data_IF_456651089210
#
_entry.id   IF_456651089210
#
_cell.length_a   1.000
_cell.length_b   1.000
_cell.length_c   1.000
_cell.angle_alpha   90.00
_cell.angle_beta   90.00
_cell.angle_gamma   90.00
#
_symmetry.space_group_name_H-M   'P 1'
#
loop_
_entity.id
_entity.type
_entity.pdbx_description
1 polymer ?
#
# COMPACT_ATOMS: atom_id res chain seq x y z
N UNK A 1 -83.32 -69.01 17.41
CA UNK A 1 -82.80 -68.65 16.64
C UNK A 1 -82.15 -66.99 17.59
N UNK A 2 -83.04 -66.46 18.48
CA UNK A 2 -83.22 -65.06 19.14
C UNK A 2 -81.80 -64.82 19.94
N UNK A 3 -81.18 -65.71 20.44
CA UNK A 3 -79.66 -65.85 21.35
C UNK A 3 -78.42 -65.46 20.10
N UNK A 4 -78.71 -66.09 19.23
CA UNK A 4 -77.38 -66.06 17.85
C UNK A 4 -77.65 -64.44 17.92
N UNK A 5 -78.73 -63.88 17.73
CA UNK A 5 -78.83 -62.22 17.11
C UNK A 5 -78.19 -61.54 18.49
N UNK A 6 -78.55 -61.61 19.44
CA UNK A 6 -77.49 -60.94 20.72
C UNK A 6 -76.48 -61.20 20.57
N UNK A 7 -75.90 -61.87 20.60
CA UNK A 7 -74.38 -62.34 20.81
C UNK A 7 -73.74 -61.22 19.41
N UNK A 8 -74.49 -61.24 18.27
CA UNK A 8 -73.49 -61.04 17.31
C UNK A 8 -73.57 -59.19 17.12
N UNK A 9 -75.14 -58.24 17.78
CA UNK A 9 -74.65 -57.28 18.17
C UNK A 9 -74.05 -56.55 19.62
N UNK A 10 -73.86 -57.87 20.12
CA UNK A 10 -72.70 -57.44 21.18
C UNK A 10 -71.33 -57.28 20.80
N UNK A 11 -71.16 -58.29 20.08
CA UNK A 11 -69.62 -58.12 19.26
C UNK A 11 -69.37 -56.96 18.56
N UNK A 12 -70.23 -56.51 17.94
CA UNK A 12 -69.67 -55.66 16.76
C UNK A 12 -69.61 -54.16 17.96
N UNK A 13 -70.61 -53.66 18.86
CA UNK A 13 -70.62 -53.00 19.62
C UNK A 13 -69.52 -52.67 20.54
N UNK A 14 -68.71 -54.01 20.46
CA UNK A 14 -67.43 -54.34 21.39
C UNK A 14 -66.53 -53.37 20.40
N UNK A 15 -66.50 -54.20 19.19
CA UNK A 15 -65.36 -53.70 18.05
C UNK A 15 -65.60 -52.36 17.75
N UNK A 16 -66.52 -51.46 17.84
CA UNK A 16 -66.63 -50.06 17.74
C UNK A 16 -66.28 -49.48 18.91
N UNK A 17 -66.00 -49.58 19.95
CA UNK A 17 -65.15 -49.31 21.17
C UNK A 17 -63.67 -49.55 21.29
N UNK A 18 -63.45 -50.41 20.45
CA UNK A 18 -62.02 -50.83 20.11
C UNK A 18 -61.50 -50.17 19.29
N UNK A 19 -62.07 -49.73 18.40
CA UNK A 19 -61.61 -48.50 17.18
C UNK A 19 -61.19 -47.06 18.00
N UNK A 20 -62.62 -47.16 18.51
CA UNK A 20 -62.49 -45.30 19.02
C UNK A 20 -61.24 -45.43 20.31
N UNK A 21 -60.71 -46.06 20.92
CA UNK A 21 -59.80 -46.21 22.02
C UNK A 21 -58.65 -46.32 21.30
N UNK A 22 -58.38 -46.94 20.07
CA UNK A 22 -57.08 -46.53 19.16
C UNK A 22 -56.90 -45.73 18.94
N UNK A 23 -58.06 -44.84 17.85
CA UNK A 23 -57.70 -43.67 17.21
C UNK A 23 -57.35 -42.35 18.17
N UNK A 24 -57.97 -42.64 19.89
CA UNK A 24 -57.65 -41.79 21.11
C UNK A 24 -56.29 -41.79 21.37
N UNK A 25 -55.86 -43.10 21.64
CA UNK A 25 -54.28 -43.38 21.86
C UNK A 25 -53.33 -42.61 20.13
N UNK A 26 -53.64 -42.85 19.02
CA UNK A 26 -52.96 -42.55 18.49
C UNK A 26 -52.93 -40.74 17.87
N UNK A 27 -54.20 -40.17 18.59
CA UNK A 27 -54.74 -38.95 18.03
C UNK A 27 -53.50 -37.86 19.90
N UNK A 28 -53.75 -38.80 21.04
CA UNK A 28 -53.37 -38.67 22.00
C UNK A 28 -51.46 -38.24 21.78
N UNK A 29 -50.91 -39.16 21.39
CA UNK A 29 -49.86 -39.71 20.87
C UNK A 29 -49.18 -38.59 19.79
N UNK A 30 -49.51 -38.12 18.73
CA UNK A 30 -49.95 -37.13 17.78
C UNK A 30 -49.57 -35.95 18.61
N UNK A 31 -50.40 -35.79 19.42
CA UNK A 31 -51.08 -34.37 20.19
C UNK A 31 -49.37 -34.28 21.34
N UNK A 32 -48.76 -35.19 22.02
CA UNK A 32 -47.71 -35.37 22.66
C UNK A 32 -46.25 -34.94 22.11
N UNK A 33 -46.48 -35.88 20.26
CA UNK A 33 -45.26 -35.36 19.87
C UNK A 33 -45.12 -33.90 18.80
N UNK A 34 -46.12 -33.43 18.68
CA UNK A 34 -46.26 -32.09 18.21
C UNK A 34 -46.23 -31.43 19.67
N UNK A 35 -46.84 -31.58 20.86
CA UNK A 35 -46.15 -30.30 21.79
C UNK A 35 -44.74 -30.30 22.11
N UNK A 36 -44.08 -31.82 22.33
CA UNK A 36 -42.66 -31.68 22.23
C UNK A 36 -42.04 -31.24 21.40
N UNK A 37 -42.10 -31.39 19.99
CA UNK A 37 -41.34 -30.78 18.45
C UNK A 37 -41.71 -28.97 18.29
N UNK A 38 -42.66 -28.53 19.01
CA UNK A 38 -43.29 -27.45 19.82
C UNK A 38 -42.31 -26.77 20.61
N UNK A 39 -42.21 -27.35 21.19
CA UNK A 39 -41.42 -27.39 22.31
C UNK A 39 -39.74 -27.05 22.14
N UNK A 40 -39.33 -28.12 21.43
CA UNK A 40 -38.10 -27.86 21.16
C UNK A 40 -37.68 -27.02 20.23
N UNK A 41 -38.59 -26.84 19.62
CA UNK A 41 -38.82 -25.38 18.67
C UNK A 41 -38.67 -23.99 18.97
N UNK A 42 -39.35 -23.70 20.21
CA UNK A 42 -39.23 -22.60 21.54
C UNK A 42 -38.40 -22.67 21.76
N UNK A 43 -37.61 -23.64 22.11
CA UNK A 43 -36.23 -23.63 23.20
C UNK A 43 -35.14 -23.31 21.93
N UNK A 44 -35.14 -23.59 20.73
CA UNK A 44 -34.53 -22.85 19.96
C UNK A 44 -34.54 -22.11 19.33
N UNK A 45 -35.59 -21.31 19.36
CA UNK A 45 -35.89 -20.13 18.96
C UNK A 45 -35.64 -18.91 20.29
N UNK A 46 -35.56 -19.71 21.97
CA UNK A 46 -34.93 -18.71 23.14
C UNK A 46 -33.71 -18.52 22.92
N UNK A 47 -32.66 -19.88 22.25
CA UNK A 47 -31.46 -19.91 22.42
C UNK A 47 -30.89 -18.53 21.00
N UNK A 48 -31.53 -19.23 20.02
CA UNK A 48 -31.27 -17.81 18.87
C UNK A 48 -31.90 -16.48 19.24
N UNK A 49 -32.78 -16.30 20.05
CA UNK A 49 -33.02 -14.59 20.46
C UNK A 49 -31.64 -14.36 21.23
N UNK A 50 -31.70 -15.11 22.21
CA UNK A 50 -29.91 -14.36 23.56
C UNK A 50 -28.89 -14.81 22.48
N UNK A 51 -29.06 -15.40 21.42
CA UNK A 51 -27.47 -15.58 21.21
C UNK A 51 -27.16 -14.03 20.14
N UNK A 52 -28.28 -13.23 19.62
CA UNK A 52 -29.00 -12.25 18.90
C UNK A 52 -28.49 -11.52 20.03
N UNK A 53 -29.35 -11.36 21.37
CA UNK A 53 -29.22 -10.25 22.24
C UNK A 53 -27.73 -10.03 22.52
N UNK A 54 -26.67 -10.86 23.01
CA UNK A 54 -24.99 -11.30 22.83
C UNK A 54 -24.49 -10.80 22.17
N UNK A 55 -24.37 -10.60 20.76
CA UNK A 55 -24.29 -10.24 19.89
C UNK A 55 -24.29 -8.95 19.28
N UNK A 56 -25.61 -8.27 19.64
CA UNK A 56 -26.42 -6.92 19.30
C UNK A 56 -25.29 -6.01 20.61
N UNK A 57 -25.54 -6.74 21.75
CA UNK A 57 -24.57 -6.36 23.20
C UNK A 57 -23.07 -5.96 23.15
N UNK A 58 -22.42 -6.83 21.80
CA UNK A 58 -20.90 -6.76 21.96
C UNK A 58 -20.89 -6.12 20.66
N UNK A 59 -21.57 -6.04 19.71
CA UNK A 59 -21.98 -4.98 18.32
C UNK A 59 -22.32 -3.52 19.21
N UNK A 60 -22.68 -3.44 20.39
CA UNK A 60 -23.24 -1.85 20.88
C UNK A 60 -22.00 -1.75 21.73
N UNK A 61 -21.14 -2.54 22.45
CA UNK A 61 -19.76 -1.93 23.20
C UNK A 61 -18.98 -1.91 22.52
N UNK A 62 -18.62 -2.70 21.15
CA UNK A 62 -17.84 -1.94 20.10
C UNK A 62 -18.33 -0.40 19.65
N UNK A 63 -19.39 0.07 19.39
CA UNK A 63 -19.73 0.96 18.96
C UNK A 63 -19.93 2.24 19.81
N UNK A 64 -20.38 2.44 20.91
CA UNK A 64 -20.51 2.75 22.17
C UNK A 64 -19.01 3.00 22.93
N UNK A 65 -18.38 1.86 22.38
CA UNK A 65 -16.90 1.46 23.60
C UNK A 65 -15.80 2.33 22.26
N UNK A 66 -14.46 2.60 23.58
CA UNK A 66 -13.14 2.92 22.69
C UNK A 66 -12.74 2.88 21.17
N UNK A 67 -13.58 2.17 20.50
CA UNK A 67 -13.38 2.46 18.96
C UNK A 67 -13.51 3.28 18.21
N UNK A 68 -14.61 4.02 18.20
CA UNK A 68 -14.88 5.39 18.17
C UNK A 68 -14.05 6.41 18.59
N UNK A 69 -13.59 6.37 19.87
CA UNK A 69 -12.84 7.76 20.55
C UNK A 69 -11.25 7.27 20.03
N UNK A 70 -10.74 6.15 19.80
CA UNK A 70 -9.42 5.66 19.56
C UNK A 70 -9.60 5.97 17.91
N UNK A 71 -10.50 5.83 16.96
CA UNK A 71 -10.81 6.40 15.55
C UNK A 71 -10.63 7.83 15.36
N UNK A 72 -11.30 8.15 16.35
CA UNK A 72 -10.82 9.96 16.46
C UNK A 72 -9.48 10.44 16.55
N UNK A 73 -9.56 9.57 17.56
CA UNK A 73 -7.89 9.96 17.88
C UNK A 73 -6.77 10.05 16.72
N UNK A 74 -6.91 8.94 15.95
CA UNK A 74 -5.90 8.40 15.04
C UNK A 74 -6.50 9.53 13.70
N UNK A 75 -7.44 10.07 13.58
CA UNK A 75 -7.36 10.89 12.60
C UNK A 75 -7.44 12.34 12.88
N UNK A 76 -7.21 12.84 14.55
CA UNK A 76 -6.88 13.71 14.85
C UNK A 76 -5.24 13.86 14.71
N UNK A 77 -4.49 12.88 15.05
CA UNK A 77 -3.07 12.43 15.02
C UNK A 77 -2.81 12.28 13.24
N UNK A 78 -3.20 11.89 12.98
CA UNK A 78 -3.20 11.93 11.19
C UNK A 78 -3.15 13.41 10.41
N UNK A 79 -4.02 14.18 11.10
CA UNK A 79 -4.72 15.22 10.91
C UNK A 79 -3.28 16.20 11.23
N UNK A 80 -2.95 15.75 12.21
CA UNK A 80 -1.60 16.98 12.86
C UNK A 80 -0.14 16.06 12.13
N UNK A 81 -0.30 15.27 11.57
CA UNK A 81 1.19 14.64 10.91
C UNK A 81 0.95 15.30 9.43
N UNK A 82 -0.06 15.37 8.73
CA UNK A 82 -0.43 15.56 7.48
C UNK A 82 -0.13 17.56 7.73
N UNK A 83 -0.36 17.85 8.33
CA UNK A 83 -0.09 19.41 9.31
C UNK A 83 1.73 20.19 9.16
N UNK A 84 2.02 18.97 9.70
CA UNK A 84 3.82 18.68 9.88
C UNK A 84 4.40 18.73 8.62
N UNK A 85 4.44 17.67 7.98
CA UNK A 85 4.51 16.91 6.39
C UNK A 85 4.38 18.16 5.90
N UNK A 86 3.16 18.80 5.52
CA UNK A 86 2.66 20.53 4.84
C UNK A 86 3.70 21.48 4.95
N UNK A 87 3.98 21.94 6.35
CA UNK A 87 4.89 22.54 6.99
C UNK A 87 6.53 22.47 6.20
N UNK A 88 6.82 21.00 6.68
CA UNK A 88 7.88 20.61 6.10
C UNK A 88 8.26 20.44 4.52
N UNK A 89 7.30 20.48 3.90
CA UNK A 89 7.50 20.65 2.54
C UNK A 89 7.44 21.88 2.16
N UNK A 90 7.02 22.86 2.99
CA UNK A 90 6.76 24.73 2.34
C UNK A 90 8.33 25.12 2.89
N UNK A 91 8.99 24.60 3.46
CA UNK A 91 10.36 24.92 4.16
C UNK A 91 10.61 24.45 3.20
N UNK A 92 10.97 22.92 2.86
CA UNK A 92 11.60 22.22 1.87
C UNK A 92 11.83 23.23 0.33
N UNK A 93 10.51 23.83 0.26
CA UNK A 93 10.10 24.30 -1.13
C UNK A 93 11.19 25.67 -1.51
N UNK A 94 10.75 26.19 0.26
CA UNK A 94 11.15 27.43 0.17
C UNK A 94 12.93 27.22 0.02
N UNK A 95 13.60 26.33 1.22
CA UNK A 95 15.09 26.06 0.96
C UNK A 95 15.65 25.76 -0.49
N UNK A 96 14.57 24.99 -1.52
CA UNK A 96 15.27 24.44 -2.99
C UNK A 96 14.76 25.76 -3.38
N UNK A 97 14.28 26.76 -3.40
CA UNK A 97 13.90 27.98 -4.41
C UNK A 97 15.50 29.05 -3.85
N UNK A 98 15.64 29.07 -2.54
CA UNK A 98 16.87 29.53 -2.04
C UNK A 98 18.01 28.97 -2.49
N UNK A 99 18.36 28.16 -2.83
CA UNK A 99 19.58 27.28 -3.19
C UNK A 99 19.21 27.20 -4.45
N UNK A 100 18.11 27.40 -5.63
CA UNK A 100 18.24 27.77 -6.74
C UNK A 100 18.95 28.75 -7.07
N UNK A 101 18.14 29.95 -6.44
CA UNK A 101 18.37 31.12 -6.49
C UNK A 101 19.98 31.89 -6.37
N UNK A 102 20.62 30.95 -5.54
CA UNK A 102 22.17 30.88 -5.14
C UNK A 102 23.14 30.24 -5.83
N UNK A 103 22.56 29.41 -6.52
CA UNK A 103 23.12 28.53 -7.52
C UNK A 103 22.92 29.79 -8.96
N UNK A 104 21.89 29.86 -9.27
CA UNK A 104 21.93 31.20 -10.16
C UNK A 104 22.81 32.45 -10.36
N UNK A 105 22.97 32.88 -8.64
CA UNK A 105 23.65 34.20 -8.56
C UNK A 105 25.29 33.66 -8.94
N UNK A 106 25.46 32.38 -7.92
CA UNK A 106 26.70 32.13 -8.74
C UNK A 106 27.19 31.84 -9.99
N UNK A 107 26.52 31.14 -10.66
CA UNK A 107 26.93 31.03 -12.24
C UNK A 107 26.62 32.71 -12.51
N UNK A 108 26.31 33.72 -12.55
CA UNK A 108 25.88 35.25 -12.57
C UNK A 108 27.16 35.13 -12.31
N UNK A 109 27.93 34.99 -11.12
CA UNK A 109 29.03 35.56 -10.69
C UNK A 109 30.27 34.79 -11.37
N UNK A 110 29.93 33.76 -11.66
CA UNK A 110 31.17 32.64 -12.09
C UNK A 110 31.16 33.31 -14.20
N UNK A 111 30.18 33.78 -14.52
CA UNK A 111 30.49 34.05 -15.95
C UNK A 111 30.48 35.48 -16.15
N UNK A 112 30.68 36.39 -15.17
CA UNK A 112 31.14 37.66 -14.61
C UNK A 112 32.96 37.41 -14.66
N UNK A 113 33.56 36.56 -13.91
CA UNK A 113 34.24 36.64 -13.61
C UNK A 113 35.74 35.52 -14.56
N UNK A 114 34.38 34.81 -15.44
CA UNK A 114 35.12 34.25 -16.75
C UNK A 114 35.33 34.94 -17.73
N UNK A 115 34.15 36.34 -18.05
CA UNK A 115 34.48 37.29 -18.68
C UNK A 115 35.67 37.79 -18.69
N UNK A 116 36.05 38.39 -17.04
CA UNK A 116 37.17 39.23 -17.00
C UNK A 116 38.26 38.65 -17.09
N UNK A 117 38.30 37.58 -16.88
CA UNK A 117 39.64 36.18 -16.51
C UNK A 117 40.01 36.05 -18.48
N UNK A 118 38.51 36.03 -19.23
CA UNK A 118 38.84 35.54 -21.01
C UNK A 118 39.44 36.92 -21.40
N UNK A 119 38.98 38.25 -21.10
CA UNK A 119 39.34 39.66 -21.38
C UNK A 119 40.64 39.76 -21.03
N UNK A 120 41.12 39.31 -19.81
CA UNK A 120 42.38 39.22 -19.18
C UNK A 120 43.99 37.85 -20.13
N UNK A 121 43.23 37.27 -20.29
CA UNK A 121 43.58 35.58 -21.16
C UNK A 121 43.68 35.86 -22.27
N UNK A 122 43.63 36.50 -23.11
CA UNK A 122 43.94 36.95 -24.78
C UNK A 122 45.32 37.53 -24.26
N UNK A 123 45.98 37.37 -23.73
CA UNK A 123 47.88 37.19 -23.49
C UNK A 123 48.53 36.01 -23.45
N UNK A 124 48.11 34.70 -23.23
CA UNK A 124 48.90 34.02 -22.63
C UNK A 124 48.28 32.47 -23.05
N UNK A 125 49.51 31.58 -23.57
CA UNK A 125 48.89 30.63 -24.38
C UNK A 125 48.68 29.06 -23.48
N UNK A 126 47.81 28.27 -23.96
CA UNK A 126 47.23 26.54 -23.78
C UNK A 126 48.26 26.01 -22.97
N UNK A 127 46.88 25.28 -22.36
CA UNK A 127 47.54 24.29 -21.52
C UNK A 127 46.73 23.15 -20.41
N UNK A 128 46.23 22.30 -20.69
CA UNK A 128 45.56 21.70 -19.52
C UNK A 128 44.42 21.10 -19.63
N UNK A 129 43.43 19.86 -20.50
CA UNK A 129 42.29 19.43 -20.11
C UNK A 129 41.97 19.22 -19.33
N UNK A 130 41.05 19.11 -18.48
CA UNK A 130 40.34 18.76 -17.67
C UNK A 130 38.60 18.79 -18.40
N UNK A 131 38.05 17.49 -19.13
CA UNK A 131 36.61 17.93 -19.55
C UNK A 131 36.00 17.38 -18.56
N UNK A 132 35.40 18.89 -18.12
CA UNK A 132 34.16 18.76 -17.02
C UNK A 132 33.30 18.87 -18.26
N UNK A 133 32.44 18.21 -19.21
CA UNK A 133 31.45 17.78 -19.81
C UNK A 133 30.59 19.13 -19.50
N UNK A 134 30.11 20.40 -20.22
CA UNK A 134 29.09 21.11 -19.92
C UNK A 134 27.77 20.69 -20.29
N UNK A 135 27.14 20.74 -19.48
CA UNK A 135 25.70 19.88 -19.69
C UNK A 135 24.73 21.14 -20.45
N UNK A 136 25.02 20.82 -22.34
CA UNK A 136 24.19 21.76 -22.78
C UNK A 136 22.78 22.59 -22.29
N UNK A 137 22.57 23.72 -22.24
CA UNK A 137 21.27 24.19 -22.00
C UNK A 137 20.02 23.58 -22.39
N UNK A 138 20.20 22.48 -23.35
CA UNK A 138 19.67 22.31 -24.17
C UNK A 138 19.22 20.56 -23.14
N UNK A 139 20.08 19.97 -23.28
CA UNK A 139 20.21 18.84 -21.93
C UNK A 139 19.57 19.00 -20.88
N UNK A 140 19.78 20.28 -20.25
CA UNK A 140 19.43 21.17 -18.62
C UNK A 140 17.92 21.01 -19.08
N UNK A 141 17.48 21.78 -19.94
CA UNK A 141 15.80 22.33 -20.52
C UNK A 141 14.98 20.61 -19.93
N UNK A 142 15.58 19.79 -21.12
CA UNK A 142 14.78 18.85 -21.09
C UNK A 142 14.76 17.81 -20.19
N UNK A 143 15.92 17.20 -18.80
CA UNK A 143 15.66 17.22 -17.89
C UNK A 143 14.82 17.57 -17.00
N UNK A 144 14.92 19.21 -16.71
CA UNK A 144 14.06 20.03 -16.04
C UNK A 144 13.06 19.86 -16.37
N UNK A 145 12.37 19.82 -17.72
CA UNK A 145 11.10 19.18 -18.14
C UNK A 145 10.35 18.15 -17.98
N UNK A 146 11.40 16.88 -17.66
CA UNK A 146 10.88 15.79 -17.32
C UNK A 146 10.72 15.45 -15.95
N UNK A 147 11.98 16.37 -15.26
CA UNK A 147 11.39 16.25 -14.00
C UNK A 147 10.46 17.20 -12.80
N UNK A 148 9.61 18.10 -13.83
CA UNK A 148 8.64 18.75 -13.63
C UNK A 148 7.31 17.89 -13.80
N UNK A 149 7.31 17.10 -14.80
CA UNK A 149 6.25 16.07 -14.88
C UNK A 149 6.29 14.77 -13.85
N UNK A 150 7.63 14.72 -13.24
CA UNK A 150 7.40 13.89 -11.93
C UNK A 150 6.94 14.54 -11.21
N UNK A 151 7.03 15.67 -11.00
CA UNK A 151 6.80 16.53 -9.57
C UNK A 151 5.18 16.97 -9.84
N UNK A 152 4.56 17.03 -10.91
CA UNK A 152 2.93 16.86 -11.27
C UNK A 152 2.55 16.00 -11.24
N UNK A 153 3.21 14.66 -10.76
CA UNK A 153 2.62 13.65 -10.74
C UNK A 153 2.09 13.09 -12.23
N UNK A 154 2.43 13.27 -13.15
CA UNK A 154 1.98 13.49 -14.59
C UNK A 154 3.02 12.05 -15.29
N UNK A 155 2.61 10.72 -14.56
CA UNK A 155 3.69 9.60 -15.02
C UNK A 155 3.78 8.96 -16.41
N UNK A 156 3.41 8.90 -16.70
CA UNK A 156 3.23 8.84 -18.03
C UNK A 156 3.77 9.18 -18.98
N UNK A 157 3.55 10.83 -18.73
CA UNK A 157 4.67 11.65 -19.46
C UNK A 157 5.90 11.67 -18.99
N UNK A 158 5.92 11.61 -17.76
CA UNK A 158 7.36 11.78 -17.14
C UNK A 158 8.14 10.48 -17.71
N UNK A 159 7.26 9.29 -17.86
CA UNK A 159 8.11 8.31 -18.55
C UNK A 159 8.97 8.13 -19.45
N UNK A 160 7.99 8.46 -20.78
CA UNK A 160 8.18 9.10 -21.93
C UNK A 160 9.53 10.07 -22.05
N UNK A 161 9.35 10.94 -21.42
CA UNK A 161 10.41 12.10 -21.67
C UNK A 161 11.78 11.73 -21.38
N UNK A 162 11.74 11.66 -19.64
CA UNK A 162 13.02 10.46 -19.04
C UNK A 162 13.49 9.24 -20.19
N UNK A 163 12.80 8.70 -20.91
CA UNK A 163 13.18 7.23 -21.84
C UNK A 163 13.83 8.28 -22.30
N UNK A 164 13.48 9.63 -23.10
CA UNK A 164 14.07 10.38 -24.24
C UNK A 164 15.29 10.50 -24.31
N UNK A 165 14.96 11.60 -23.07
CA UNK A 165 16.43 11.91 -21.86
C UNK A 165 17.32 10.95 -22.02
N UNK A 166 17.58 9.75 -21.16
CA UNK A 166 18.34 8.76 -21.02
C UNK A 166 19.06 7.89 -22.00
N UNK A 167 18.16 7.74 -23.75
CA UNK A 167 18.73 7.64 -24.97
C UNK A 167 19.52 8.63 -25.40
N UNK A 168 18.91 9.89 -25.18
CA UNK A 168 19.43 10.94 -26.12
C UNK A 168 20.72 11.43 -25.18
N UNK A 169 20.70 11.56 -24.21
CA UNK A 169 22.31 11.61 -22.95
C UNK A 169 22.44 10.54 -22.40
N UNK A 170 23.59 9.47 -22.80
CA UNK A 170 23.90 8.63 -22.16
C UNK A 170 25.12 8.29 -21.79
N UNK A 171 26.14 9.78 -21.76
CA UNK A 171 26.79 10.18 -21.16
C UNK A 171 26.43 11.69 -19.86
N UNK A 172 25.38 12.19 -19.95
CA UNK A 172 25.04 13.19 -18.89
C UNK A 172 25.14 12.72 -17.30
N UNK A 173 25.91 13.95 -16.96
CA UNK A 173 26.32 13.79 -15.59
C UNK A 173 24.47 13.48 -14.45
N UNK A 174 23.53 13.86 -15.30
CA UNK A 174 22.60 13.64 -14.67
C UNK A 174 21.59 12.28 -15.06
N UNK A 175 22.67 11.67 -15.56
CA UNK A 175 21.61 9.86 -16.05
C UNK A 175 21.40 9.23 -14.85
N UNK A 176 21.99 9.15 -13.44
CA UNK A 176 21.39 8.94 -12.07
C UNK A 176 20.36 8.98 -11.95
N UNK A 177 19.74 10.43 -11.99
CA UNK A 177 18.84 11.30 -11.62
C UNK A 177 17.71 10.61 -12.58
N UNK A 178 17.79 11.10 -13.58
CA UNK A 178 16.79 10.48 -14.59
C UNK A 178 16.72 8.78 -14.75
N UNK A 179 17.64 8.22 -14.46
CA UNK A 179 17.02 6.95 -14.44
C UNK A 179 16.36 6.15 -13.13
N UNK A 180 16.51 7.14 -12.13
CA UNK A 180 16.38 7.05 -10.50
C UNK A 180 14.55 7.50 -10.77
N UNK A 181 14.59 8.56 -11.42
CA UNK A 181 12.99 9.17 -11.79
C UNK A 181 12.04 8.52 -12.99
N UNK A 182 13.01 7.39 -13.74
CA UNK A 182 12.19 6.74 -14.83
C UNK A 182 12.01 5.42 -14.06
N UNK A 183 12.60 4.80 -12.67
CA UNK A 183 12.18 3.34 -12.04
C UNK A 183 10.62 3.79 -11.19
N UNK A 184 10.92 5.31 -10.86
CA UNK A 184 9.78 5.73 -10.15
C UNK A 184 8.68 6.05 -10.91
N UNK A 185 8.79 6.25 -11.56
CA UNK A 185 7.79 6.90 -12.92
C UNK A 185 7.10 5.03 -13.48
N UNK A 186 7.78 4.44 -13.66
CA UNK A 186 7.63 3.17 -13.69
C UNK A 186 6.70 2.23 -12.71
N UNK A 187 7.54 2.89 -11.39
CA UNK A 187 6.34 1.84 -10.09
C UNK A 187 5.52 2.59 -10.05
N UNK A 188 5.21 3.99 -10.62
CA UNK A 188 3.78 4.82 -10.02
C UNK A 188 2.84 4.30 -10.88
N UNK A 189 3.13 4.02 -12.38
CA UNK A 189 2.35 3.12 -13.38
C UNK A 189 2.22 1.97 -13.25
N UNK A 190 2.46 1.15 -11.89
CA UNK A 190 2.47 -0.41 -11.58
C UNK A 190 3.12 -0.96 -12.45
N UNK A 191 4.00 -0.71 -13.06
CA UNK A 191 4.89 -1.69 -14.03
C UNK A 191 6.31 -2.32 -13.07
N UNK A 192 6.17 -2.75 -12.04
CA UNK A 192 7.04 -2.74 -11.02
C UNK A 192 8.44 -3.79 -11.54
N UNK A 193 8.19 -4.54 -12.45
CA UNK A 193 9.30 -5.27 -12.75
C UNK A 193 10.24 -4.66 -13.53
N UNK A 194 10.08 -3.50 -14.91
CA UNK A 194 10.64 -2.75 -15.34
C UNK A 194 11.39 -1.73 -13.92
N UNK A 195 10.27 -1.30 -12.92
CA UNK A 195 10.91 0.11 -12.06
C UNK A 195 12.10 -0.84 -11.24
N UNK A 196 12.17 -2.45 -11.26
CA UNK A 196 13.03 -3.26 -10.29
C UNK A 196 14.06 -3.09 -11.84
N UNK A 197 14.17 -3.55 -12.63
CA UNK A 197 15.37 -3.39 -13.24
C UNK A 197 15.85 -2.29 -13.81
N UNK A 198 15.19 -1.07 -14.25
CA UNK A 198 16.11 0.29 -13.96
C UNK A 198 16.29 0.94 -13.02
N UNK A 199 15.97 0.46 -11.70
CA UNK A 199 16.94 1.23 -10.56
C UNK A 199 17.88 -0.04 -10.43
N UNK A 200 17.66 -1.43 -10.25
CA UNK A 200 19.07 -2.41 -10.88
C UNK A 200 20.23 -1.56 -11.38
N UNK A 201 19.71 -1.45 -12.62
CA UNK A 201 20.67 -1.08 -13.63
C UNK A 201 21.51 0.48 -13.22
N UNK A 202 20.82 1.29 -12.46
CA UNK A 202 21.27 2.49 -11.97
C UNK A 202 22.74 2.42 -10.51
N UNK A 203 21.92 0.81 -9.85
CA UNK A 203 22.86 0.65 -8.83
C UNK A 203 24.49 -0.18 -9.49
N UNK A 204 24.11 -0.90 -10.25
CA UNK A 204 25.59 -1.54 -10.80
C UNK A 204 26.28 0.03 -12.08
N UNK A 205 25.89 1.11 -12.36
CA UNK A 205 26.14 1.83 -13.06
C UNK A 205 26.83 2.88 -12.02
N UNK A 206 25.74 3.26 -11.09
CA UNK A 206 26.31 4.46 -9.83
C UNK A 206 26.22 4.01 -8.63
N UNK A 207 26.91 2.64 -7.89
CA UNK A 207 26.32 2.10 -6.69
C UNK A 207 26.64 3.32 -5.37
N UNK A 208 28.01 4.48 -5.75
CA UNK A 208 27.96 5.70 -4.74
C UNK A 208 27.00 6.94 -4.93
N UNK A 209 26.45 6.70 -5.88
CA UNK A 209 25.39 8.06 -6.47
C UNK A 209 24.19 8.19 -4.72
N UNK A 210 24.15 9.34 -4.95
CA UNK A 210 22.85 9.70 -3.80
C UNK A 210 21.76 9.53 -3.77
N UNK A 211 20.91 8.76 -5.01
CA UNK A 211 20.24 8.18 -5.14
C UNK A 211 20.26 6.38 -5.08
N UNK A 212 21.31 6.04 -5.24
CA UNK A 212 21.11 4.47 -4.85
C UNK A 212 20.85 4.01 -3.48
N UNK A 213 20.75 4.63 -2.31
CA UNK A 213 19.34 3.89 -1.08
C UNK A 213 18.46 4.15 -1.53
N UNK A 214 17.80 5.28 -2.04
CA UNK A 214 16.17 5.48 -2.71
C UNK A 214 16.04 4.19 -3.91
N UNK A 215 17.01 4.26 -4.53
CA UNK A 215 16.78 3.22 -5.87
C UNK A 215 16.52 1.60 -5.00
N UNK A 216 17.65 1.73 -4.32
CA UNK A 216 17.10 0.09 -3.60
C UNK A 216 15.82 0.51 -2.42
N UNK A 217 15.85 1.14 -1.82
CA UNK A 217 14.29 1.33 -1.53
C UNK A 217 12.80 0.87 -2.41
N UNK A 218 12.87 1.73 -3.19
CA UNK A 218 12.24 1.30 -4.74
C UNK A 218 12.41 0.09 -5.13
N UNK A 219 12.97 -0.58 -5.43
CA UNK A 219 13.09 -2.41 -5.54
C UNK A 219 12.29 -2.99 -4.57
N UNK A 220 12.64 -2.90 -3.53
CA UNK A 220 11.75 -3.83 -2.46
C UNK A 220 10.34 -3.26 -2.61
N UNK A 221 10.20 -2.13 -2.17
CA UNK A 221 8.62 -1.27 -3.06
C UNK A 221 8.10 -1.99 -3.91
N UNK A 222 8.80 -2.14 -4.74
CA UNK A 222 8.30 -2.89 -6.21
C UNK A 222 8.28 -4.55 -5.93
N UNK A 223 9.33 -5.41 -5.43
CA UNK A 223 9.30 -6.83 -5.35
C UNK A 223 8.12 -6.63 -3.73
N UNK A 224 7.34 -6.34 -3.14
CA UNK A 224 6.65 -6.23 -1.93
C UNK A 224 5.18 -6.15 -2.90
N UNK A 225 5.02 -5.55 -3.79
CA UNK A 225 3.95 -5.06 -5.25
C UNK A 225 3.70 -6.37 -5.88
N UNK A 226 4.72 -6.88 -5.69
CA UNK A 226 4.91 -8.11 -7.11
C UNK A 226 4.51 -9.68 -6.12
N UNK A 227 4.67 -9.43 -4.84
CA UNK A 227 4.50 -10.50 -3.98
C UNK A 227 5.78 -11.12 -3.10
N UNK A 228 6.90 -10.71 -3.64
CA UNK A 228 8.28 -11.30 -3.44
C UNK A 228 8.60 -10.75 -2.20
N UNK A 229 8.05 -11.22 -1.09
CA UNK A 229 8.44 -10.42 -0.10
C UNK A 229 9.98 -11.50 0.73
N UNK A 230 10.44 -12.17 -0.43
CA UNK A 230 11.86 -12.94 0.72
C UNK A 230 12.76 -11.70 0.02
N UNK A 231 12.67 -11.21 -1.44
CA UNK A 231 13.42 -10.65 -2.27
C UNK A 231 13.24 -8.79 -1.15
N UNK A 232 12.16 -9.06 -1.29
CA UNK A 232 11.99 -7.04 -0.05
C UNK A 232 12.86 -7.69 0.80
N UNK A 233 12.56 -8.45 2.03
CA UNK A 233 13.53 -8.72 3.04
C UNK A 233 15.38 -8.27 2.74
N UNK A 234 15.32 -9.25 1.68
CA UNK A 234 16.96 -9.45 1.58
C UNK A 234 17.30 -7.71 0.75
N UNK A 235 16.84 -7.28 -0.09
CA UNK A 235 17.04 -5.73 -0.99
C UNK A 235 17.07 -4.83 0.67
N UNK A 236 15.99 -4.93 1.63
CA UNK A 236 16.07 -3.89 2.61
C UNK A 236 17.41 -4.48 3.88
N UNK A 237 17.67 -5.65 3.87
CA UNK A 237 18.81 -5.93 4.83
C UNK A 237 20.47 -5.37 3.97
N UNK A 238 20.41 -5.05 2.46
CA UNK A 238 21.26 -4.89 2.09
C UNK A 238 21.38 -3.30 1.81
N UNK A 239 20.43 -2.46 2.27
CA UNK A 239 20.12 -1.33 1.83
C UNK A 239 20.85 -0.65 3.45
N UNK A 240 20.08 -1.42 4.16
CA UNK A 240 20.31 -1.11 5.65
C UNK A 240 21.95 -1.28 5.92
N UNK A 241 22.58 -2.42 5.26
CA UNK A 241 24.31 -2.84 5.75
C UNK A 241 24.71 -1.46 4.62
N UNK A 242 24.75 -1.31 3.54
CA UNK A 242 25.33 -0.34 2.54
C UNK A 242 25.16 1.02 2.74
N UNK A 243 23.58 1.42 3.10
CA UNK A 243 23.55 2.50 3.14
C UNK A 243 23.35 2.98 4.89
N UNK A 244 23.53 2.67 5.55
CA UNK A 244 22.41 3.05 7.09
C UNK A 244 22.67 3.83 7.83
N UNK A 245 23.59 5.26 6.81
CA UNK A 245 23.13 6.51 7.32
C UNK A 245 21.96 7.47 6.18
N UNK A 246 21.83 6.71 5.13
CA UNK A 246 20.90 7.35 4.06
C UNK A 246 19.32 7.92 4.87
N UNK A 247 19.00 8.68 4.34
CA UNK A 247 17.62 9.26 4.67
C UNK A 247 16.62 8.28 4.19
N UNK A 248 16.60 7.35 3.74
CA UNK A 248 15.54 5.82 3.43
C UNK A 248 15.48 4.93 4.70
N UNK A 249 16.72 5.00 5.35
CA UNK A 249 17.37 3.59 6.16
C UNK A 249 16.00 3.91 7.42
N UNK A 250 15.75 4.64 7.84
CA UNK A 250 14.82 4.58 9.21
C UNK A 250 13.45 3.66 8.90
N UNK A 251 12.91 4.06 7.32
CA UNK A 251 11.56 3.78 6.89
C UNK A 251 12.18 1.98 6.06
N UNK A 252 13.26 2.12 5.44
CA UNK A 252 13.37 0.39 5.30
C UNK A 252 13.37 -0.33 6.56
N UNK A 253 14.31 0.15 7.82
CA UNK A 253 14.06 -0.93 8.81
C UNK A 253 12.93 -0.66 9.51
N UNK A 254 11.95 -0.03 9.17
CA UNK A 254 10.26 -0.04 9.64
C UNK A 254 9.99 -1.03 8.85
N UNK A 255 9.96 -0.88 7.54
CA UNK A 255 9.35 -1.90 6.15
C UNK A 255 9.84 -3.52 6.25
N UNK A 256 10.67 -3.42 6.78
CA UNK A 256 11.88 -4.36 7.01
C UNK A 256 11.12 -5.77 8.31
N UNK A 257 11.19 -4.84 9.66
CA UNK A 257 10.45 -5.35 10.74
C UNK A 257 8.37 -6.01 10.66
N UNK A 258 8.13 -5.06 9.45
CA UNK A 258 6.72 -5.46 9.35
C UNK A 258 6.77 -6.51 8.44
N UNK A 259 7.49 -7.11 7.67
CA UNK A 259 7.27 -8.09 6.78
C UNK A 259 8.05 -9.47 7.36
N UNK A 260 8.80 -8.84 8.42
CA UNK A 260 9.36 -9.91 9.74
C UNK A 260 8.35 -10.27 9.94
N UNK A 261 7.33 -9.72 10.36
CA UNK A 261 6.18 -10.18 11.34
C UNK A 261 5.24 -11.06 10.64
N UNK A 262 5.13 -10.44 9.45
CA UNK A 262 4.47 -11.65 8.71
C UNK A 262 4.85 -12.61 8.96
N UNK A 263 4.51 -13.84 9.52
CA UNK A 263 4.64 -15.59 9.18
C UNK A 263 4.71 -15.84 8.11
N UNK A 264 5.70 -16.09 7.18
CA UNK A 264 5.32 -17.11 6.09
C UNK A 264 4.04 -18.16 6.09
N UNK A 265 2.95 -18.10 5.72
CA UNK A 265 2.68 -19.26 5.46
C UNK A 265 2.62 -20.09 4.47
#
# INVERSE_FOLDING_TARGET
MRFLVLGSVLLFALSQNAHAFLEDKEARKKITENQTQNQTAFDELRKNQQALEERVAAIEAIVKGRGLLDLLSQVEQLNQELSRVKGELEVATHNMASTQQRQRDLYADTDTRLRQLEGAASQAPAGGEAAESEVSAEEAAEFDAAMALVKASKHREAFEALNKFIQAHPASPRLPDAQYALGYAQFSLKNYKAAIATQEKLLQQFPDHAKAPDAMFNIANSQIQLSDVEGAKKTLRILLGQYPQSAVAPNAQQRLKVLESIKSR
#
